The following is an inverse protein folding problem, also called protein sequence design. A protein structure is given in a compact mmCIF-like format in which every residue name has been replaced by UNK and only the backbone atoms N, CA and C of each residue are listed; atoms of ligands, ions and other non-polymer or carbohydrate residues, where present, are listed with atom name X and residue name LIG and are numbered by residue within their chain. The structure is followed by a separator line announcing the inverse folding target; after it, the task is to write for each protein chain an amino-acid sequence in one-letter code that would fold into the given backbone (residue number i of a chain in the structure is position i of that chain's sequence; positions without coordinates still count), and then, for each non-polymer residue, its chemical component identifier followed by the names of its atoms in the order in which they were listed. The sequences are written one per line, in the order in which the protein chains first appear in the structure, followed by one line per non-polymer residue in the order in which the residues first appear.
data_IF_655825652246
#
_entry.id   IF_655825652246
#
_cell.length_a   1.000
_cell.length_b   1.000
_cell.length_c   1.000
_cell.angle_alpha   90.00
_cell.angle_beta   90.00
_cell.angle_gamma   90.00
#
_symmetry.space_group_name_H-M   'P 1'
#
loop_
_entity.id
_entity.type
_entity.pdbx_description
1 polymer ?
#
# COMPACT_ATOMS: atom_id res chain seq x y z
N UNK A 1 -26.44 -18.21 -29.42
CA UNK A 1 -26.59 -17.12 -28.77
C UNK A 1 -26.14 -17.18 -27.40
N UNK A 2 -25.02 -16.37 -26.88
CA UNK A 2 -24.27 -16.60 -25.56
C UNK A 2 -25.01 -16.07 -24.84
N UNK A 3 -26.13 -17.16 -24.04
CA UNK A 3 -26.94 -17.33 -23.00
C UNK A 3 -26.03 -16.33 -21.57
N UNK A 4 -24.99 -16.11 -21.16
CA UNK A 4 -23.71 -15.34 -20.51
C UNK A 4 -23.61 -13.80 -20.70
N UNK A 5 -23.88 -13.53 -21.92
CA UNK A 5 -23.98 -12.21 -22.61
C UNK A 5 -25.22 -11.66 -22.60
N UNK A 6 -26.19 -12.57 -22.26
CA UNK A 6 -27.61 -11.73 -22.28
C UNK A 6 -28.08 -11.50 -21.18
N UNK A 7 -27.45 -12.37 -19.63
CA UNK A 7 -27.46 -12.33 -18.74
C UNK A 7 -26.44 -11.09 -18.04
N UNK A 8 -25.06 -10.54 -18.74
CA UNK A 8 -24.27 -9.71 -18.64
C UNK A 8 -25.12 -8.57 -18.73
N UNK A 9 -25.68 -8.11 -20.16
CA UNK A 9 -26.84 -7.09 -20.46
C UNK A 9 -27.78 -6.95 -19.77
N UNK A 10 -28.64 -7.85 -19.00
CA UNK A 10 -29.87 -7.86 -17.83
C UNK A 10 -29.13 -7.16 -17.13
N UNK A 11 -27.99 -7.20 -16.18
CA UNK A 11 -27.36 -6.79 -14.97
C UNK A 11 -26.96 -5.49 -15.44
N UNK A 12 -26.58 -5.07 -16.47
CA UNK A 12 -26.33 -3.66 -17.20
C UNK A 12 -27.59 -2.88 -17.19
N UNK A 13 -28.67 -3.61 -17.42
CA UNK A 13 -29.82 -2.41 -17.64
C UNK A 13 -30.37 -1.94 -16.35
N UNK A 14 -30.01 -3.04 -15.00
CA UNK A 14 -30.55 -2.44 -13.83
C UNK A 14 -29.53 -1.58 -13.15
N UNK A 15 -28.00 -1.57 -13.63
CA UNK A 15 -27.60 -0.88 -13.03
C UNK A 15 -27.53 0.57 -13.64
N UNK A 16 -28.10 0.75 -15.07
CA UNK A 16 -27.92 2.25 -15.80
C UNK A 16 -29.74 2.33 -15.36
N UNK A 17 -30.89 1.20 -14.74
CA UNK A 17 -32.40 1.67 -14.63
C UNK A 17 -32.56 1.07 -13.36
N UNK A 18 -31.82 1.49 -12.13
CA UNK A 18 -32.47 0.82 -10.97
C UNK A 18 -34.23 0.88 -11.09
N UNK A 19 -34.93 -0.37 -11.22
CA UNK A 19 -36.02 -0.20 -9.94
C UNK A 19 -35.74 -1.36 -9.25
N UNK A 20 -37.00 -1.15 -8.02
CA UNK A 20 -36.49 -1.99 -7.36
C UNK A 20 -35.30 -2.05 -6.37
N UNK A 21 -34.70 -1.04 -5.99
CA UNK A 21 -33.56 -0.74 -5.93
C UNK A 21 -34.13 -0.79 -3.76
N UNK A 22 -33.11 -1.34 -2.89
CA UNK A 22 -33.72 -1.69 -1.56
C UNK A 22 -32.62 -0.99 -0.73
N UNK A 23 -31.40 -0.76 -1.37
CA UNK A 23 -30.31 0.45 -0.52
C UNK A 23 -30.31 1.88 -1.24
N UNK A 24 -29.71 2.74 -0.64
CA UNK A 24 -28.74 4.21 -1.02
C UNK A 24 -27.65 3.97 -0.40
N UNK A 25 -26.89 3.95 -1.46
CA UNK A 25 -25.35 4.12 -0.95
C UNK A 25 -24.77 5.14 -0.80
N UNK A 26 -24.59 6.20 0.04
CA UNK A 26 -24.22 7.45 -0.03
C UNK A 26 -22.65 7.60 0.13
N UNK A 27 -21.97 8.16 -0.41
CA UNK A 27 -20.69 7.87 -0.75
C UNK A 27 -19.89 9.49 -0.76
N UNK A 28 -18.89 9.69 0.10
CA UNK A 28 -17.78 10.72 -0.11
C UNK A 28 -18.40 11.92 1.11
N UNK A 29 -17.90 13.14 0.98
CA UNK A 29 -18.34 14.12 2.20
C UNK A 29 -18.44 15.60 1.17
N UNK A 30 -19.28 16.36 2.16
CA UNK A 30 -19.33 17.89 1.61
C UNK A 30 -19.30 17.99 0.37
N UNK A 31 -18.73 18.50 -0.40
CA UNK A 31 -18.78 19.14 -2.03
C UNK A 31 -18.66 17.87 -2.96
N UNK A 32 -18.29 16.52 -2.60
CA UNK A 32 -17.79 15.70 -3.26
C UNK A 32 -18.84 14.55 -2.66
N UNK A 33 -19.72 14.99 -2.36
CA UNK A 33 -20.94 13.70 -2.14
C UNK A 33 -21.88 13.32 -3.49
N UNK A 34 -22.45 12.27 -3.38
CA UNK A 34 -23.15 11.43 -4.39
C UNK A 34 -23.87 10.29 -3.14
N UNK A 35 -25.19 9.85 -3.98
CA UNK A 35 -26.25 9.16 -3.77
C UNK A 35 -25.93 7.81 -4.73
N UNK A 36 -25.88 6.28 -4.57
CA UNK A 36 -26.20 5.29 -5.46
C UNK A 36 -27.34 4.86 -5.26
N UNK A 37 -28.79 4.31 -5.92
CA UNK A 37 -29.41 3.35 -5.95
C UNK A 37 -29.17 2.36 -6.19
N UNK A 38 -29.22 1.17 -5.65
CA UNK A 38 -28.69 -0.57 -5.61
C UNK A 38 -28.91 -1.09 -5.10
N UNK A 39 -29.13 -2.78 -5.26
CA UNK A 39 -29.04 -4.03 -4.51
C UNK A 39 -28.22 -4.77 -3.80
N UNK A 40 -28.97 -4.88 -2.38
CA UNK A 40 -28.31 -5.00 -1.46
C UNK A 40 -27.81 -6.89 -1.82
N UNK A 41 -28.82 -7.45 -2.57
CA UNK A 41 -28.60 -8.74 -3.01
C UNK A 41 -27.37 -8.75 -3.57
N UNK A 42 -27.41 -8.25 -4.95
CA UNK A 42 -26.46 -8.15 -5.57
C UNK A 42 -24.42 -7.90 -5.29
N UNK A 43 -24.99 -6.46 -4.40
CA UNK A 43 -24.13 -6.21 -3.15
C UNK A 43 -23.44 -7.14 -2.64
N UNK A 44 -24.21 -7.72 -1.86
CA UNK A 44 -23.70 -9.32 -0.87
C UNK A 44 -23.22 -9.99 -1.87
N UNK A 45 -23.48 -10.30 -3.14
CA UNK A 45 -22.76 -11.38 -3.98
C UNK A 45 -21.59 -11.22 -4.23
N UNK A 46 -21.47 -9.96 -4.70
CA UNK A 46 -20.20 -9.82 -5.32
C UNK A 46 -19.21 -8.72 -4.49
N UNK A 47 -19.25 -8.65 -3.41
CA UNK A 47 -18.43 -7.93 -2.25
C UNK A 47 -18.34 -8.34 -1.24
N UNK A 48 -16.96 -8.89 -0.76
CA UNK A 48 -17.21 -9.62 0.24
C UNK A 48 -16.98 -8.48 0.95
N UNK A 49 -16.41 -7.50 1.73
CA UNK A 49 -17.32 -6.59 2.20
C UNK A 49 -18.82 -6.07 2.93
N UNK A 50 -19.23 -6.52 1.30
CA UNK A 50 -20.88 -5.93 2.06
C UNK A 50 -21.80 -7.50 2.50
N UNK A 51 -20.90 -8.35 1.95
CA UNK A 51 -21.40 -9.90 2.74
C UNK A 51 -20.92 -9.70 3.76
N UNK A 52 -20.07 -9.32 4.19
CA UNK A 52 -19.46 -9.66 5.96
C UNK A 52 -20.03 -8.78 6.41
N UNK A 53 -20.69 -7.22 6.28
CA UNK A 53 -20.99 -6.69 7.24
C UNK A 53 -22.78 -6.73 7.29
N UNK A 54 -23.78 -7.24 6.33
CA UNK A 54 -24.75 -8.48 6.04
C UNK A 54 -25.38 -7.22 5.95
N UNK A 55 -25.52 -6.12 4.88
CA UNK A 55 -25.66 -4.97 4.85
C UNK A 55 -27.26 -5.19 4.12
N UNK A 56 -28.08 -4.85 4.97
CA UNK A 56 -29.62 -4.80 4.81
C UNK A 56 -30.47 -3.66 5.54
N UNK A 57 -29.76 -2.73 5.34
CA UNK A 57 -30.36 -1.42 5.83
C UNK A 57 -30.70 -0.30 4.11
N UNK A 58 -31.51 0.47 4.28
CA UNK A 58 -31.50 1.33 3.04
C UNK A 58 -31.12 2.47 2.87
N UNK A 59 -29.97 2.67 3.91
CA UNK A 59 -29.05 3.52 3.42
C UNK A 59 -27.89 3.40 3.97
N UNK A 60 -26.37 3.39 3.51
CA UNK A 60 -25.12 2.59 4.19
C UNK A 60 -24.46 4.17 3.64
N UNK A 61 -22.86 4.18 4.55
CA UNK A 61 -21.93 5.63 4.33
C UNK A 61 -20.59 4.76 4.19
N UNK A 62 -20.08 5.28 2.96
CA UNK A 62 -18.80 5.06 2.63
C UNK A 62 -18.36 6.66 2.70
N UNK A 63 -17.76 6.87 3.39
CA UNK A 63 -17.62 8.60 3.57
C UNK A 63 -16.00 8.79 3.25
N UNK A 64 -14.98 7.91 2.73
CA UNK A 64 -14.21 7.98 2.55
C UNK A 64 -13.56 7.62 1.31
N UNK A 65 -14.26 6.95 0.79
CA UNK A 65 -14.61 6.56 -0.94
C UNK A 65 -14.51 8.17 -1.69
N UNK A 66 -13.96 8.26 -2.88
CA UNK A 66 -14.53 9.12 -4.35
C UNK A 66 -15.52 8.42 -5.05
N UNK A 67 -16.74 9.51 -4.92
CA UNK A 67 -18.12 9.00 -5.60
C UNK A 67 -17.38 8.62 -7.13
N UNK A 68 -16.44 9.07 -8.03
CA UNK A 68 -16.43 8.16 -9.51
C UNK A 68 -15.66 7.14 -9.33
N UNK A 69 -14.67 7.22 -8.06
CA UNK A 69 -14.10 5.44 -7.96
C UNK A 69 -15.23 4.45 -7.12
N UNK A 70 -15.80 4.83 -6.80
CA UNK A 70 -17.06 4.28 -6.59
C UNK A 70 -18.33 3.48 -7.14
N UNK A 71 -18.27 4.85 -7.95
CA UNK A 71 -19.39 4.49 -9.30
C UNK A 71 -18.85 3.47 -10.16
N UNK A 72 -17.35 3.49 -10.72
CA UNK A 72 -16.29 2.94 -11.48
C UNK A 72 -16.29 1.13 -10.69
N UNK A 73 -16.78 0.54 -9.64
CA UNK A 73 -16.50 -0.11 -8.82
C UNK A 73 -18.15 -0.58 -9.02
N UNK A 74 -18.87 0.15 -8.83
CA UNK A 74 -20.07 0.03 -8.60
C UNK A 74 -20.61 -0.99 -9.38
N UNK A 75 -20.34 -0.10 -10.69
CA UNK A 75 -20.49 -0.73 -12.31
C UNK A 75 -20.14 -2.33 -12.47
N UNK A 76 -18.54 -2.40 -11.82
CA UNK A 76 -17.97 -3.48 -11.57
C UNK A 76 -18.53 -4.56 -11.11
N UNK A 77 -19.41 -3.94 -10.24
CA UNK A 77 -20.04 -5.10 -9.19
C UNK A 77 -21.18 -5.84 -10.23
N UNK A 78 -21.85 -4.80 -10.87
CA UNK A 78 -23.01 -5.63 -12.02
C UNK A 78 -22.89 -6.17 -13.19
N UNK A 79 -21.70 -5.37 -13.59
CA UNK A 79 -21.32 -5.87 -14.58
C UNK A 79 -20.15 -6.96 -15.21
N UNK A 80 -19.24 -7.13 -14.18
CA UNK A 80 -17.83 -7.81 -13.75
C UNK A 80 -17.17 -7.02 -15.05
N UNK A 81 -17.44 -6.30 -15.73
CA UNK A 81 -16.59 -4.98 -16.88
C UNK A 81 -16.00 -4.26 -16.09
N UNK A 82 -14.45 -3.12 -16.43
CA UNK A 82 -13.83 -3.30 -16.48
C UNK A 82 -13.28 -2.01 -17.12
N UNK A 83 -14.12 -1.25 -17.89
CA UNK A 83 -13.91 -0.70 -19.02
C UNK A 83 -13.49 0.44 -18.44
N UNK A 84 -12.37 1.28 -19.01
CA UNK A 84 -11.70 2.51 -18.16
C UNK A 84 -12.48 3.82 -19.04
N UNK A 85 -12.94 4.34 -18.64
CA UNK A 85 -13.43 5.48 -19.45
C UNK A 85 -12.22 6.62 -18.97
N UNK A 86 -12.37 8.08 -19.78
CA UNK A 86 -11.42 8.57 -20.01
C UNK A 86 -11.19 9.56 -18.61
N UNK A 87 -10.12 9.80 -17.95
CA UNK A 87 -10.24 10.65 -16.52
C UNK A 87 -10.15 9.60 -15.23
N UNK A 88 -10.29 8.71 -15.08
CA UNK A 88 -10.78 7.71 -14.05
C UNK A 88 -9.34 7.38 -13.05
N UNK A 89 -9.21 8.30 -11.55
CA UNK A 89 -8.24 8.42 -10.78
C UNK A 89 -8.10 6.47 -10.69
N UNK A 90 -7.02 5.82 -10.60
CA UNK A 90 -6.92 4.38 -10.57
C UNK A 90 -6.75 3.98 -9.48
N UNK A 91 -6.02 5.17 -8.94
CA UNK A 91 -5.28 4.87 -7.41
C UNK A 91 -6.44 5.09 -6.19
N UNK A 92 -7.48 5.71 -6.75
CA UNK A 92 -8.53 5.92 -5.85
C UNK A 92 -9.44 4.67 -5.94
N UNK A 93 -9.39 3.69 -7.01
CA UNK A 93 -10.26 2.80 -7.42
C UNK A 93 -9.93 1.70 -6.73
N UNK A 94 -8.02 1.56 -6.42
CA UNK A 94 -7.08 0.91 -6.01
C UNK A 94 -7.63 0.97 -4.18
N UNK A 95 -7.72 2.08 -3.76
CA UNK A 95 -8.00 2.28 -2.65
C UNK A 95 -9.54 1.59 -2.28
N UNK A 96 -10.37 2.19 -3.08
CA UNK A 96 -12.07 1.61 -2.39
C UNK A 96 -11.63 0.12 -3.07
N UNK A 97 -11.62 -0.51 -3.76
CA UNK A 97 -11.09 -1.92 -4.05
C UNK A 97 -10.29 -3.11 -2.63
N UNK A 98 -8.96 -2.05 -2.37
CA UNK A 98 -9.00 -2.87 -1.20
C UNK A 98 -10.24 -2.97 0.16
N UNK A 99 -10.12 -1.35 0.34
CA UNK A 99 -11.09 -1.64 1.85
C UNK A 99 -12.46 -2.57 1.41
N UNK A 100 -13.53 -2.34 0.31
CA UNK A 100 -14.27 -3.31 -0.68
C UNK A 100 -13.95 -4.66 -0.22
N UNK A 101 -12.43 -5.34 -0.15
CA UNK A 101 -12.05 -5.87 -0.38
C UNK A 101 -12.32 -7.18 -1.87
N UNK A 102 -12.22 -6.01 -2.84
CA UNK A 102 -12.66 -6.61 -4.48
C UNK A 102 -11.29 -6.93 -5.21
N UNK A 103 -11.19 -8.32 -5.18
CA UNK A 103 -9.72 -9.58 -5.14
C UNK A 103 -9.31 -8.23 -7.03
N UNK A 104 -9.85 -9.33 -7.39
CA UNK A 104 -9.88 -9.04 -9.16
C UNK A 104 -9.32 -7.48 -9.42
N UNK A 105 -10.67 -6.28 -8.94
CA UNK A 105 -10.11 -5.10 -8.90
C UNK A 105 -8.85 -4.14 -8.79
N UNK A 106 -8.48 -5.10 -7.35
CA UNK A 106 -7.02 -4.88 -6.84
C UNK A 106 -5.78 -4.75 -7.52
N UNK A 107 -6.05 -5.97 -8.14
CA UNK A 107 -4.61 -6.60 -9.58
C UNK A 107 -4.97 -5.67 -10.56
N UNK A 108 -6.24 -5.92 -11.32
CA UNK A 108 -6.56 -4.39 -12.27
C UNK A 108 -6.22 -2.99 -12.48
N UNK A 109 -6.35 -2.40 -11.09
CA UNK A 109 -5.82 -1.02 -10.71
C UNK A 109 -4.58 -1.00 -10.70
N UNK A 110 -4.30 -1.63 -9.91
CA UNK A 110 -2.23 -1.83 -9.97
C UNK A 110 -1.94 -2.15 -11.26
N UNK A 111 -2.31 -3.09 -11.37
CA UNK A 111 -1.87 -3.28 -13.38
C UNK A 111 -2.17 -2.45 -14.17
N UNK A 112 -2.78 -1.38 -14.23
CA UNK A 112 -3.47 -0.55 -14.95
C UNK A 112 -2.34 0.50 -14.53
N UNK A 113 -2.01 1.26 -13.15
CA UNK A 113 -1.24 2.22 -12.72
C UNK A 113 0.31 2.01 -13.08
N UNK A 114 0.90 0.42 -12.70
CA UNK A 114 2.40 0.41 -12.98
C UNK A 114 2.51 0.24 -14.16
N UNK A 115 1.39 -0.27 -15.26
CA UNK A 115 1.81 -0.21 -17.19
C UNK A 115 1.63 0.96 -17.41
N UNK A 116 0.97 2.03 -17.13
CA UNK A 116 0.24 3.36 -18.08
C UNK A 116 0.39 4.48 -16.82
N UNK A 117 1.04 4.66 -15.93
CA UNK A 117 0.87 5.34 -15.46
C UNK A 117 2.24 5.32 -14.34
N UNK A 118 3.63 5.19 -15.02
CA UNK A 118 5.00 4.62 -14.34
C UNK A 118 5.63 5.41 -13.58
N UNK A 119 5.36 6.84 -14.04
CA UNK A 119 6.01 8.25 -13.55
C UNK A 119 4.86 8.15 -12.05
N UNK A 120 3.85 8.02 -12.25
CA UNK A 120 2.93 8.20 -10.97
C UNK A 120 2.95 7.34 -10.18
N UNK A 121 3.40 5.95 -10.62
CA UNK A 121 3.64 4.71 -9.90
C UNK A 121 5.20 4.77 -9.16
N UNK A 122 5.96 5.66 -10.00
CA UNK A 122 6.85 5.62 -9.19
C UNK A 122 7.64 6.74 -7.80
N UNK A 123 6.41 7.88 -8.09
CA UNK A 123 7.10 8.98 -7.68
C UNK A 123 5.50 8.75 -5.81
N UNK A 124 4.46 7.84 -6.37
CA UNK A 124 3.39 7.63 -5.58
C UNK A 124 3.68 5.62 -4.80
N UNK A 125 4.49 5.16 -5.08
CA UNK A 125 5.23 4.32 -4.36
C UNK A 125 4.55 3.91 -3.27
N UNK A 126 5.21 4.90 -2.41
CA UNK A 126 4.82 4.53 -0.72
C UNK A 126 3.54 5.64 -0.49
N UNK A 127 2.50 5.87 -1.11
CA UNK A 127 1.62 6.49 -1.03
C UNK A 127 0.47 4.78 -1.15
N UNK A 128 0.67 3.99 -1.92
CA UNK A 128 0.42 2.46 -2.51
C UNK A 128 0.82 1.68 -1.11
N UNK A 129 1.70 1.54 -0.20
CA UNK A 129 1.59 1.06 0.50
C UNK A 129 1.71 1.24 1.95
N UNK A 130 1.49 2.80 2.33
CA UNK A 130 1.20 3.72 3.41
C UNK A 130 0.76 3.35 4.25
N UNK A 131 -0.86 2.77 4.30
CA UNK A 131 -1.76 1.84 5.02
C UNK A 131 -1.22 0.21 6.17
N UNK A 132 -0.57 -0.24 5.25
CA UNK A 132 -0.18 -1.48 5.43
C UNK A 132 1.05 -1.22 6.25
N UNK A 133 1.62 -0.40 5.74
CA UNK A 133 3.52 -0.19 6.34
C UNK A 133 2.98 0.76 8.08
N UNK A 134 2.29 1.33 8.22
CA UNK A 134 1.75 2.01 9.50
C UNK A 134 0.95 1.12 10.20
N UNK A 135 0.15 0.35 9.69
CA UNK A 135 0.23 -0.72 10.44
C UNK A 135 0.85 -1.98 11.45
N UNK A 136 1.63 -1.96 10.14
CA UNK A 136 2.81 -2.78 10.93
C UNK A 136 3.98 -1.94 11.92
N UNK A 137 3.90 -0.60 11.64
CA UNK A 137 4.79 0.16 12.59
C UNK A 137 3.69 0.13 13.82
N UNK A 138 2.78 0.77 13.99
CA UNK A 138 1.51 0.52 14.70
C UNK A 138 1.41 -0.33 15.68
N UNK A 139 1.78 -1.92 15.23
CA UNK A 139 1.77 -2.90 16.03
C UNK A 139 -0.08 -3.36 16.45
N UNK A 140 -0.89 -2.71 15.11
CA UNK A 140 -2.15 -3.02 15.11
C UNK A 140 -2.43 -4.28 14.80
N UNK A 141 -3.16 -5.22 16.27
CA UNK A 141 -3.70 -6.67 15.83
C UNK A 141 -5.21 -6.58 15.28
N UNK A 142 -5.30 -5.76 13.97
CA UNK A 142 -6.39 -6.12 13.34
C UNK A 142 -8.10 -5.55 14.34
N UNK A 143 -8.07 -5.03 15.33
CA UNK A 143 -9.48 -4.54 15.87
C UNK A 143 -8.93 -2.92 16.13
N UNK A 144 -10.28 -2.92 15.51
CA UNK A 144 -11.01 -1.17 15.38
C UNK A 144 -9.70 -0.14 15.19
N UNK A 145 -9.81 0.24 13.63
CA UNK A 145 -9.00 1.33 13.37
C UNK A 145 -9.77 2.58 12.92
N UNK A 146 -8.88 3.53 13.88
CA UNK A 146 -9.12 4.73 13.63
C UNK A 146 -8.63 5.16 12.17
N UNK A 147 -9.39 5.67 11.41
CA UNK A 147 -9.13 5.73 9.78
C UNK A 147 -8.09 6.53 9.12
N UNK A 148 -7.73 7.55 11.02
CA UNK A 148 -6.66 7.98 10.85
C UNK A 148 -5.07 8.31 10.72
N UNK A 149 -4.22 8.44 9.99
CA UNK A 149 -3.10 7.75 9.51
C UNK A 149 -2.60 8.73 10.72
N UNK A 150 -2.04 7.89 11.59
CA UNK A 150 -1.07 7.83 12.77
C UNK A 150 0.32 8.54 12.69
N UNK A 151 0.97 8.11 11.55
CA UNK A 151 1.91 9.07 10.93
C UNK A 151 1.89 9.12 9.24
N UNK A 152 2.86 10.23 9.77
CA UNK A 152 2.79 10.88 8.29
C UNK A 152 4.31 10.27 7.98
N UNK A 153 4.47 10.99 6.70
CA UNK A 153 5.95 10.28 5.86
C UNK A 153 6.57 11.40 5.33
N UNK A 154 7.64 12.38 5.83
CA UNK A 154 8.50 12.88 4.95
C UNK A 154 9.73 12.48 4.43
N UNK A 155 9.71 12.83 2.89
CA UNK A 155 10.78 12.57 2.14
C UNK A 155 12.02 12.91 2.89
N UNK A 156 12.69 12.67 2.85
CA UNK A 156 14.46 12.78 3.49
C UNK A 156 15.58 13.01 2.15
N UNK A 157 15.26 11.71 1.98
CA UNK A 157 16.18 11.16 0.56
C UNK A 157 15.78 10.75 -0.43
N UNK A 158 15.65 10.58 -2.14
CA UNK A 158 15.60 10.07 -3.08
C UNK A 158 16.85 9.77 -3.78
N UNK A 159 17.30 8.68 -4.02
CA UNK A 159 18.54 7.96 -4.88
C UNK A 159 18.85 8.53 -6.38
N UNK A 160 17.96 8.54 -6.84
CA UNK A 160 18.17 9.28 -8.51
C UNK A 160 17.80 10.84 -8.43
N UNK A 161 17.33 11.56 -7.38
CA UNK A 161 17.26 13.30 -7.26
C UNK A 161 18.55 13.60 -6.45
N UNK A 162 19.04 13.16 -5.22
CA UNK A 162 20.08 13.64 -3.99
C UNK A 162 21.10 12.44 -4.06
N UNK A 163 21.10 11.50 -4.96
CA UNK A 163 22.43 10.60 -5.05
C UNK A 163 22.21 9.28 -4.79
N UNK A 164 23.20 8.31 -5.04
CA UNK A 164 23.37 6.52 -4.47
C UNK A 164 23.98 6.78 -3.89
N UNK A 165 25.08 7.69 -3.27
CA UNK A 165 26.51 7.20 -2.30
C UNK A 165 25.67 6.62 -0.60
N UNK A 166 26.38 5.81 0.18
CA UNK A 166 26.10 6.08 1.40
C UNK A 166 26.60 7.49 2.08
N UNK A 167 27.56 8.34 1.78
CA UNK A 167 28.03 9.76 2.16
C UNK A 167 26.27 10.88 1.86
N UNK A 168 25.44 10.81 0.76
CA UNK A 168 24.67 11.38 0.63
C UNK A 168 23.65 11.18 1.51
N UNK A 169 23.05 9.46 1.46
CA UNK A 169 22.53 9.27 2.49
C UNK A 169 22.64 9.62 3.71
N UNK A 170 23.96 9.63 4.26
CA UNK A 170 23.91 10.13 5.74
C UNK A 170 23.86 11.63 5.93
N UNK A 171 24.30 12.32 4.66
CA UNK A 171 24.12 14.07 4.94
C UNK A 171 22.49 14.44 4.91
N UNK A 172 21.68 13.46 4.38
CA UNK A 172 20.19 13.55 4.60
C UNK A 172 19.70 13.10 5.34
N UNK A 173 19.99 11.85 6.02
CA UNK A 173 19.04 10.79 6.74
C UNK A 173 19.70 10.89 8.39
N UNK A 174 21.21 11.43 8.59
CA UNK A 174 21.70 11.15 9.96
C UNK A 174 20.30 12.06 10.95
N UNK A 175 20.11 11.81 11.84
CA UNK A 175 19.57 12.43 12.74
C UNK A 175 17.98 12.57 12.81
N UNK A 176 17.51 12.26 11.95
CA UNK A 176 16.22 13.08 11.72
C UNK A 176 14.93 12.04 12.27
N UNK A 177 15.15 11.13 13.01
CA UNK A 177 14.21 10.14 13.76
C UNK A 177 13.99 8.69 13.43
N UNK A 178 12.65 8.20 13.40
CA UNK A 178 12.62 6.96 12.95
C UNK A 178 12.12 7.47 10.99
N UNK A 179 12.67 6.44 10.40
CA UNK A 179 12.89 6.28 8.95
C UNK A 179 12.26 5.04 8.70
N UNK A 180 11.43 5.38 7.52
CA UNK A 180 11.27 3.49 6.10
C UNK A 180 12.30 4.13 5.26
N UNK A 181 12.93 2.92 4.54
CA UNK A 181 13.90 3.18 3.76
C UNK A 181 12.69 1.88 2.81
N UNK A 182 12.78 2.83 1.62
CA UNK A 182 12.19 1.95 0.09
C UNK A 182 12.76 2.14 -0.91
N UNK A 183 13.15 0.38 -1.09
CA UNK A 183 14.08 0.35 -2.44
C UNK A 183 13.31 -0.52 -3.41
N UNK A 184 13.99 -0.27 -4.60
CA UNK A 184 13.23 -0.43 -6.12
C UNK A 184 14.13 -1.36 -6.34
N UNK A 185 14.09 -2.68 -6.95
CA UNK A 185 14.88 -3.78 -7.66
C UNK A 185 14.87 -3.96 -9.01
N UNK A 186 16.14 -3.10 -9.81
CA UNK A 186 16.51 -3.17 -11.03
C UNK A 186 15.82 -4.51 -11.67
N UNK A 187 14.87 -4.49 -13.33
CA UNK A 187 14.41 -4.87 -13.87
C UNK A 187 13.31 -6.30 -13.01
N UNK A 188 12.93 -5.46 -11.98
CA UNK A 188 11.72 -5.89 -11.21
C UNK A 188 10.91 -5.06 -10.68
N UNK A 189 9.40 -5.42 -10.42
CA UNK A 189 8.08 -4.83 -9.87
C UNK A 189 8.51 -4.76 -8.13
N UNK A 190 9.73 -5.68 -7.55
CA UNK A 190 9.70 -6.16 -6.24
C UNK A 190 10.12 -4.98 -5.38
N UNK A 191 9.41 -4.36 -4.61
CA UNK A 191 9.88 -3.22 -3.80
C UNK A 191 9.97 -4.07 -2.33
N UNK A 192 11.52 -3.89 -1.48
CA UNK A 192 11.79 -3.94 -0.41
C UNK A 192 12.00 -2.95 0.65
N UNK A 193 12.24 -2.96 1.65
CA UNK A 193 12.72 -2.12 2.30
C UNK A 193 12.63 -2.49 3.88
N UNK A 194 12.88 -1.54 4.87
CA UNK A 194 13.01 -1.80 6.43
C UNK A 194 12.49 -0.17 6.87
N UNK A 195 11.97 -0.09 8.18
CA UNK A 195 11.71 0.62 9.47
C UNK A 195 12.75 0.70 10.38
N UNK A 196 13.27 1.84 10.34
CA UNK A 196 13.98 2.10 11.62
C UNK A 196 13.59 2.61 12.80
N UNK A 197 13.20 2.23 13.93
CA UNK A 197 12.40 3.62 14.72
C UNK A 197 13.47 3.98 15.12
N UNK A 198 14.76 4.23 15.50
CA UNK A 198 15.77 5.64 15.88
C UNK A 198 16.20 6.15 14.53
N UNK A 199 16.71 7.47 15.13
CA UNK A 199 18.03 7.82 13.90
C UNK A 199 19.01 7.24 13.56
N UNK A 200 19.74 7.32 12.09
CA UNK A 200 20.57 7.10 11.93
C UNK A 200 21.75 8.71 12.64
N UNK A 201 23.05 7.58 12.25
CA UNK A 201 24.32 8.55 12.78
C UNK A 201 25.76 8.12 12.72
N UNK A 202 25.27 7.55 11.34
CA UNK A 202 26.95 7.30 11.01
C UNK A 202 27.95 6.18 12.41
N UNK A 203 27.49 5.69 13.71
CA UNK A 203 28.08 5.51 14.24
C UNK A 203 29.01 4.42 14.54
N UNK A 204 28.54 3.53 13.41
CA UNK A 204 29.68 2.39 12.99
C UNK A 204 29.10 0.99 14.33
N UNK A 205 28.08 1.68 14.83
CA UNK A 205 27.55 0.40 15.99
C UNK A 205 26.35 -0.04 15.44
N UNK A 206 25.95 -1.60 16.16
CA UNK A 206 24.58 -1.80 16.05
C UNK A 206 23.98 -1.09 16.81
N UNK A 207 22.70 -1.12 16.51
CA UNK A 207 21.32 -0.12 17.01
C UNK A 207 20.54 -1.37 17.73
N UNK A 208 20.24 -1.46 18.80
CA UNK A 208 19.51 -2.39 19.27
C UNK A 208 18.49 -2.16 19.57
N UNK A 209 17.06 -2.92 18.94
CA UNK A 209 15.65 -2.88 18.67
C UNK A 209 15.08 -4.20 18.81
N UNK A 210 13.64 -3.78 18.97
CA UNK A 210 12.88 -5.06 18.44
C UNK A 210 11.39 -4.47 17.53
N UNK A 211 11.86 -2.71 17.63
CA UNK A 211 10.49 -2.04 16.64
C UNK A 211 10.71 -2.58 15.42
N UNK A 212 11.90 -2.64 15.14
CA UNK A 212 12.26 -2.76 13.43
C UNK A 212 11.96 -4.07 12.84
N UNK A 213 11.33 -3.82 11.85
CA UNK A 213 11.21 -4.53 10.38
C UNK A 213 12.02 -4.71 9.12
N UNK A 214 11.78 -5.40 8.34
CA UNK A 214 12.44 -5.53 7.33
C UNK A 214 11.08 -5.90 6.32
N UNK A 215 10.94 -5.55 5.23
CA UNK A 215 9.76 -6.09 4.22
C UNK A 215 9.75 -6.07 2.44
N UNK A 216 9.19 -7.04 1.96
CA UNK A 216 8.97 -7.24 0.73
C UNK A 216 7.32 -6.87 0.32
N UNK A 217 7.42 -6.43 -0.44
CA UNK A 217 6.15 -6.48 -1.33
C UNK A 217 6.61 -6.87 -3.22
N UNK A 218 6.56 -8.69 -3.29
CA UNK A 218 6.72 -8.76 -4.47
C UNK A 218 6.04 -8.46 -5.93
N UNK A 219 6.15 -8.41 -6.97
CA UNK A 219 5.43 -8.05 -8.23
C UNK A 219 4.77 -6.43 -8.69
N UNK A 220 4.90 -5.68 -6.94
CA UNK A 220 4.04 -4.64 -7.06
C UNK A 220 3.05 -5.11 -6.30
N UNK A 221 2.60 -5.73 -5.96
CA UNK A 221 1.09 -6.37 -5.25
C UNK A 221 1.22 -6.35 -3.43
N UNK A 222 -0.03 -5.61 -3.14
CA UNK A 222 -0.22 -5.70 -1.61
C UNK A 222 -0.29 -7.14 -1.28
N UNK A 223 -0.76 -7.86 -1.77
CA UNK A 223 -1.06 -9.49 -1.19
C UNK A 223 -0.01 -10.38 -1.04
N UNK A 224 1.25 -10.12 -1.37
CA UNK A 224 2.45 -10.74 -1.72
C UNK A 224 3.29 -9.91 -1.20
N UNK A 225 2.81 -9.69 0.31
CA UNK A 225 3.97 -8.87 1.23
C UNK A 225 4.44 -9.98 1.73
N UNK A 226 5.40 -9.58 2.48
CA UNK A 226 6.31 -10.34 3.59
C UNK A 226 6.77 -9.26 4.44
N UNK A 227 5.94 -9.49 5.75
CA UNK A 227 6.71 -8.42 7.15
C UNK A 227 7.66 -9.47 7.62
N UNK A 228 8.80 -8.62 7.55
CA UNK A 228 9.85 -10.14 8.55
C UNK A 228 10.86 -8.63 9.94
N UNK A 229 9.90 -9.41 11.39
CA UNK A 229 9.99 -8.64 11.99
C UNK A 229 11.89 -9.41 13.09
N UNK A 230 12.29 -8.66 13.92
CA UNK A 230 13.61 -8.72 14.10
C UNK A 230 13.43 -9.70 14.99
N UNK A 231 14.37 -10.72 14.91
CA UNK A 231 14.81 -11.90 15.76
C UNK A 231 15.84 -11.99 16.71
N UNK A 232 16.57 -11.04 16.39
CA UNK A 232 17.89 -10.64 17.27
C UNK A 232 18.12 -9.31 17.21
N UNK A 233 17.81 -8.51 18.14
CA UNK A 233 17.84 -7.49 18.54
C UNK A 233 18.79 -6.80 18.65
N UNK A 234 20.24 -7.46 19.15
CA UNK A 234 21.55 -7.26 19.35
C UNK A 234 22.30 -6.88 17.96
N UNK A 235 21.64 -7.14 16.72
CA UNK A 235 22.13 -7.05 16.01
C UNK A 235 21.22 -6.42 14.75
N UNK A 236 20.03 -6.02 15.48
CA UNK A 236 18.75 -5.40 14.40
C UNK A 236 18.81 -4.48 13.48
N UNK A 237 19.58 -3.36 13.67
CA UNK A 237 19.72 -2.17 12.77
C UNK A 237 21.27 -1.91 12.83
N UNK A 238 22.44 -1.85 11.89
CA UNK A 238 23.73 -1.89 11.39
C UNK A 238 23.66 -0.35 11.18
N UNK A 239 24.39 0.43 11.86
CA UNK A 239 24.57 2.21 11.57
C UNK A 239 25.70 2.39 11.35
N UNK A 240 26.14 2.02 10.40
CA UNK A 240 27.77 2.00 9.74
C UNK A 240 27.95 3.07 8.88
N UNK A 241 29.09 3.58 8.76
CA UNK A 241 29.63 5.07 8.09
C UNK A 241 30.09 4.48 6.56
N UNK A 242 29.54 3.29 6.23
CA UNK A 242 30.15 2.78 4.74
C UNK A 242 29.40 1.70 4.40
N UNK A 243 29.07 1.10 3.57
CA UNK A 243 28.62 0.54 2.75
C UNK A 243 27.89 -1.07 3.53
N UNK A 244 28.42 -1.02 4.22
CA UNK A 244 27.90 -1.81 5.33
C UNK A 244 26.12 -1.41 6.39
N UNK A 245 26.32 -0.33 5.91
CA UNK A 245 24.80 0.42 6.46
C UNK A 245 23.70 -0.36 6.10
N UNK A 246 22.38 -0.65 6.95
CA UNK A 246 21.04 -1.33 6.86
C UNK A 246 21.05 -2.20 7.66
N UNK A 247 20.00 -2.92 7.78
CA UNK A 247 19.04 -3.94 8.52
C UNK A 247 19.67 -5.04 8.78
N UNK A 248 19.87 -5.45 10.10
CA UNK A 248 20.71 -6.84 10.16
C UNK A 248 21.91 -7.26 10.29
N UNK A 249 22.20 -7.95 10.51
CA UNK A 249 23.55 -8.75 9.76
C UNK A 249 23.27 -9.58 8.71
N UNK A 250 23.55 -8.80 7.43
CA UNK A 250 23.25 -8.55 5.87
C UNK A 250 21.94 -9.01 5.55
N UNK A 251 20.92 -9.09 6.59
CA UNK A 251 19.43 -9.19 6.31
C UNK A 251 19.14 -7.95 5.10
N UNK A 252 19.29 -6.73 4.91
CA UNK A 252 19.01 -6.04 3.90
C UNK A 252 20.78 -5.18 3.89
N UNK A 253 21.18 -4.64 3.20
CA UNK A 253 22.45 -4.05 2.63
C UNK A 253 22.00 -3.39 1.18
N UNK A 254 21.37 -2.28 0.67
CA UNK A 254 20.85 -1.94 -0.32
C UNK A 254 22.07 -1.98 -0.61
N UNK A 255 23.49 -1.17 -0.86
CA UNK A 255 24.25 0.01 -1.24
C UNK A 255 25.13 -1.26 -1.44
N UNK A 256 25.19 -2.45 -1.24
CA UNK A 256 25.96 -3.47 -1.23
C UNK A 256 24.47 -4.84 -2.32
N UNK A 257 23.96 -4.87 -2.54
CA UNK A 257 22.74 -5.31 -3.21
C UNK A 257 22.56 -6.85 -2.43
N UNK A 258 22.57 -6.53 -1.02
CA UNK A 258 22.85 -8.18 -0.13
C UNK A 258 21.60 -8.54 0.25
N UNK A 259 20.67 -8.97 0.51
CA UNK A 259 19.38 -9.92 1.84
C UNK A 259 19.84 -11.41 1.76
N UNK A 260 20.04 -11.45 3.13
CA UNK A 260 19.70 -12.78 3.95
C UNK A 260 19.08 -12.98 4.86
N UNK A 261 18.96 -14.09 5.59
CA UNK A 261 18.18 -14.04 6.68
C UNK A 261 18.72 -14.62 8.21
N UNK A 262 19.29 -13.31 8.99
CA UNK A 262 20.17 -13.51 10.28
C UNK A 262 19.50 -13.03 11.13
N UNK A 263 19.61 -12.01 11.55
CA UNK A 263 19.04 -10.92 12.42
C UNK A 263 16.86 -10.91 12.57
N UNK A 264 16.68 -10.99 11.18
CA UNK A 264 15.34 -10.84 11.25
C UNK A 264 14.51 -12.65 10.80
N UNK A 265 13.40 -12.71 11.36
CA UNK A 265 12.51 -13.83 11.10
C UNK A 265 11.91 -14.65 9.99
N UNK A 266 11.99 -13.51 8.65
CA UNK A 266 11.58 -14.55 7.75
C UNK A 266 12.65 -13.94 6.32
N UNK A 267 13.11 -14.45 5.58
CA UNK A 267 13.70 -14.19 4.00
C UNK A 267 12.64 -13.24 3.36
N UNK A 268 13.09 -12.46 2.56
CA UNK A 268 12.44 -11.19 2.09
C UNK A 268 12.58 -11.18 0.67
N UNK A 269 14.04 -12.24 0.27
CA UNK A 269 13.72 -12.01 -1.05
C UNK A 269 14.20 -14.14 -1.69
N UNK A 270 13.96 -14.13 -2.54
CA UNK A 270 14.53 -15.37 -3.08
C UNK A 270 15.89 -15.44 -3.24
N UNK A 271 16.68 -14.39 -4.11
CA UNK A 271 18.06 -14.57 -4.15
C UNK A 271 18.87 -13.80 -2.85
N UNK A 272 20.33 -14.05 -2.75
CA UNK A 272 20.81 -13.34 -2.03
C UNK A 272 21.57 -12.10 -2.23
N UNK A 273 21.29 -11.70 -3.39
CA UNK A 273 21.68 -10.36 -4.21
C UNK A 273 20.39 -9.86 -5.19
N UNK A 274 20.92 -8.82 -5.31
CA UNK A 274 19.95 -7.99 -5.98
C UNK A 274 20.46 -6.73 -6.63
N UNK A 275 19.80 -6.15 -7.54
CA UNK A 275 20.53 -4.86 -8.46
C UNK A 275 19.57 -3.34 -7.99
N UNK A 276 20.07 -2.84 -7.24
CA UNK A 276 19.74 -2.04 -6.67
C UNK A 276 19.36 -0.49 -7.87
N UNK A 277 18.25 -0.34 -8.07
CA UNK A 277 17.84 0.68 -9.46
C UNK A 277 17.71 1.84 -8.69
N UNK A 278 16.70 2.08 -7.51
CA UNK A 278 16.53 3.74 -6.52
C UNK A 278 16.08 3.17 -5.31
N UNK A 279 16.51 4.08 -4.54
CA UNK A 279 15.34 3.57 -3.07
C UNK A 279 15.27 5.36 -2.65
N UNK A 280 14.35 5.55 -1.62
CA UNK A 280 13.54 6.44 -0.81
C UNK A 280 13.71 6.55 0.31
N UNK A 281 14.24 7.47 0.86
CA UNK A 281 14.14 7.38 2.58
C UNK A 281 13.03 8.40 3.21
N UNK A 282 12.27 7.65 4.25
CA UNK A 282 11.33 8.65 4.81
C UNK A 282 11.58 8.74 6.82
N UNK A 283 11.39 10.40 6.96
CA UNK A 283 10.90 10.53 8.03
C UNK A 283 9.61 10.12 8.63
N UNK A 284 9.43 8.93 9.38
CA UNK A 284 7.89 8.48 10.44
C UNK A 284 7.74 9.21 11.11
N UNK A 285 6.66 10.45 11.36
CA UNK A 285 6.57 11.56 12.23
C UNK A 285 4.70 10.75 12.41
N UNK A 286 5.24 10.93 14.07
CA UNK A 286 3.85 10.07 14.81
C UNK A 286 3.10 11.50 14.82
N UNK A 287 1.95 11.44 14.43
CA UNK A 287 1.27 12.39 14.63
C UNK A 287 0.55 12.77 15.89
N UNK A 288 0.91 13.45 16.65
CA UNK A 288 0.52 13.84 18.23
C UNK A 288 -0.69 15.06 18.19
N UNK A 289 -2.05 14.81 18.63
CA UNK A 289 -3.88 14.55 18.19
C UNK A 289 -3.68 15.96 17.90
N UNK A 290 -4.53 16.53 16.86
CA UNK A 290 -5.32 17.60 16.42
C UNK A 290 -5.50 18.63 17.58
N UNK A 291 -5.23 19.86 16.75
CA UNK A 291 -5.38 21.43 16.91
C UNK A 291 -6.32 21.26 15.56
#
# INVERSE_FOLDING_TARGET
MDSIKILLSDFRQIYEKPDDFDIVINVGKGENFKSFSAHSVILRARCPYFKKKKVITSEYYLENFSPEAFEFILKYIYTGECNIEEDIDMYQVLIASNELELTYLIDYAQNYIINNEEDWAENNIIRMYIEIITDWIARKNNINISLLPIFSFKLLHRGIDDGMSVDEFHENCDEKGPTLVVIKIKDSHDIIGGYNPSSWSSSGFWKVTNKSFIFSFKNGSFRNDILSRVRDQSTAIHDNFNHNLGFGYRDLLWFKGECICSSYKKKILETSKFLLEDYEVFQVIRKTNYS
#
